data_IF_669675504924
#
_entry.id   IF_669675504924
#
_cell.length_a   1.000
_cell.length_b   1.000
_cell.length_c   1.000
_cell.angle_alpha   90.00
_cell.angle_beta   90.00
_cell.angle_gamma   90.00
#
_symmetry.space_group_name_H-M   'P 1'
#
loop_
_entity.id
_entity.type
_entity.pdbx_description
1 polymer ?
#
# COMPACT_ATOMS: atom_id res chain seq x y z
N UNK A 1 14.89 -12.48 -25.85
CA UNK A 1 14.64 -11.13 -24.83
C UNK A 1 13.99 -10.55 -25.52
N UNK A 2 12.37 -10.52 -25.20
CA UNK A 2 11.58 -9.46 -25.97
C UNK A 2 11.37 -8.58 -25.10
N UNK A 3 11.85 -7.58 -26.14
CA UNK A 3 12.20 -5.99 -25.27
C UNK A 3 10.63 -5.32 -25.27
N UNK A 4 10.27 -5.14 -24.00
CA UNK A 4 8.50 -3.93 -24.09
C UNK A 4 8.89 -2.86 -24.95
N UNK A 5 7.91 -2.52 -25.90
CA UNK A 5 8.05 -1.20 -26.65
C UNK A 5 7.47 0.18 -25.38
N UNK A 6 8.34 1.25 -25.18
CA UNK A 6 7.91 2.45 -24.74
C UNK A 6 6.56 2.78 -25.21
N UNK A 7 6.05 3.36 -24.12
CA UNK A 7 4.29 3.58 -24.42
C UNK A 7 3.86 4.86 -23.73
N UNK A 8 3.00 5.76 -23.74
CA UNK A 8 2.58 7.15 -23.07
C UNK A 8 1.86 6.60 -21.98
N UNK A 9 2.52 7.01 -20.46
CA UNK A 9 1.97 6.57 -18.92
C UNK A 9 0.42 7.58 -19.38
N UNK A 10 0.29 8.72 -20.18
CA UNK A 10 -1.18 8.72 -19.55
C UNK A 10 -2.49 8.89 -20.85
N UNK A 11 -1.58 8.20 -21.54
CA UNK A 11 -2.57 7.77 -22.63
C UNK A 11 -2.72 6.54 -22.34
N UNK A 12 -2.15 5.75 -21.58
CA UNK A 12 -2.30 4.29 -21.35
C UNK A 12 -3.48 4.13 -20.19
N UNK A 13 -3.55 5.68 -18.93
CA UNK A 13 -4.16 5.62 -17.72
C UNK A 13 -5.82 6.32 -18.64
N UNK A 14 -5.43 6.88 -19.18
CA UNK A 14 -7.12 7.46 -20.65
C UNK A 14 -7.23 6.06 -20.97
N UNK A 15 -6.61 5.65 -21.78
CA UNK A 15 -7.45 3.95 -22.16
C UNK A 15 -7.85 3.26 -21.38
N UNK A 16 -7.38 2.87 -19.87
CA UNK A 16 -7.43 2.01 -19.13
C UNK A 16 -8.12 2.39 -17.79
N UNK A 17 -8.87 3.71 -17.45
CA UNK A 17 -9.86 4.44 -16.57
C UNK A 17 -10.22 3.30 -15.92
N UNK A 18 -11.77 2.51 -16.70
CA UNK A 18 -12.72 1.64 -15.71
C UNK A 18 -11.61 0.23 -15.52
N UNK A 19 -10.61 0.03 -15.71
CA UNK A 19 -9.84 -0.72 -14.79
C UNK A 19 -9.12 -0.23 -13.84
N UNK A 20 -9.51 1.27 -13.06
CA UNK A 20 -8.89 1.90 -12.27
C UNK A 20 -9.98 2.28 -11.30
N UNK A 21 -10.77 1.67 -11.11
CA UNK A 21 -11.75 1.52 -10.24
C UNK A 21 -12.07 0.40 -9.40
N UNK A 22 -12.41 0.89 -7.76
CA UNK A 22 -12.84 -0.36 -6.98
C UNK A 22 -13.64 -1.39 -8.07
N UNK A 23 -13.39 -2.79 -7.39
CA UNK A 23 -12.75 -3.13 -6.35
C UNK A 23 -11.09 -3.39 -6.30
N UNK A 24 -10.72 -3.15 -7.42
CA UNK A 24 -9.05 -3.33 -7.71
C UNK A 24 -8.17 -2.42 -8.77
N UNK A 25 -8.00 -1.48 -7.54
CA UNK A 25 -7.42 -0.02 -8.16
C UNK A 25 -6.08 -0.27 -8.17
N UNK A 26 -5.50 -1.50 -8.45
CA UNK A 26 -3.91 -1.97 -8.81
C UNK A 26 -3.41 -2.27 -9.93
N UNK A 27 -2.66 -1.67 -11.24
CA UNK A 27 -2.62 -2.46 -12.07
C UNK A 27 -0.73 -2.47 -12.15
N UNK A 28 -0.21 -3.60 -12.04
CA UNK A 28 0.84 -3.44 -12.63
C UNK A 28 1.10 -3.65 -14.42
N UNK A 29 2.06 -2.67 -14.14
CA UNK A 29 2.81 -2.19 -15.89
C UNK A 29 3.67 -2.79 -16.76
N UNK A 30 4.40 -3.91 -15.86
CA UNK A 30 5.59 -4.37 -15.91
C UNK A 30 5.52 -6.24 -15.65
N UNK A 31 4.57 -6.82 -16.06
CA UNK A 31 4.32 -7.94 -14.80
C UNK A 31 5.71 -9.16 -15.00
N UNK A 32 6.21 -9.34 -16.15
CA UNK A 32 7.33 -9.67 -17.12
C UNK A 32 8.56 -9.02 -15.88
N UNK A 33 8.73 -7.83 -15.11
CA UNK A 33 10.03 -7.53 -14.56
C UNK A 33 10.46 -8.25 -13.46
N UNK A 34 11.61 -8.48 -13.48
CA UNK A 34 12.16 -9.22 -12.13
C UNK A 34 12.64 -8.80 -10.90
N UNK A 35 12.60 -7.49 -11.32
CA UNK A 35 13.73 -6.72 -10.57
C UNK A 35 12.73 -5.38 -9.77
N UNK A 36 11.31 -4.97 -10.14
CA UNK A 36 10.70 -4.35 -10.23
C UNK A 36 9.37 -4.10 -10.06
N UNK A 37 8.38 -3.83 -9.40
CA UNK A 37 6.91 -3.66 -9.58
C UNK A 37 6.72 -2.04 -10.07
N UNK A 38 6.01 -2.04 -11.22
CA UNK A 38 5.59 -0.75 -11.43
C UNK A 38 4.18 -0.63 -11.84
N UNK A 39 3.52 -0.02 -10.63
CA UNK A 39 2.07 -0.18 -11.07
C UNK A 39 1.36 1.11 -11.01
N UNK A 40 0.34 1.27 -11.42
CA UNK A 40 -0.89 2.41 -10.97
C UNK A 40 -1.80 2.40 -10.27
N UNK A 41 -1.86 2.93 -8.78
CA UNK A 41 -2.85 2.90 -8.19
C UNK A 41 -3.61 3.97 -8.14
N UNK A 42 -4.93 3.61 -8.12
CA UNK A 42 -6.50 4.25 -7.99
C UNK A 42 -6.76 4.59 -6.65
N UNK A 43 -7.82 5.52 -6.21
CA UNK A 43 -8.50 5.52 -5.13
C UNK A 43 -9.92 5.49 -5.87
N UNK A 44 -11.00 5.27 -4.81
CA UNK A 44 -10.92 5.36 -3.30
C UNK A 44 -10.54 3.94 -2.37
N UNK A 45 -9.41 3.88 -1.50
CA UNK A 45 -9.47 3.11 -0.43
C UNK A 45 -9.85 3.17 0.76
N UNK A 46 -10.07 2.58 1.44
CA UNK A 46 -10.26 2.61 3.12
C UNK A 46 -9.74 1.68 3.88
N UNK A 47 -8.51 0.84 3.65
CA UNK A 47 -7.91 0.52 4.66
C UNK A 47 -7.25 1.04 5.77
N UNK A 48 -6.69 0.36 6.60
CA UNK A 48 -6.21 0.51 7.90
C UNK A 48 -5.19 0.26 8.49
N UNK A 49 -4.74 -1.05 7.48
CA UNK A 49 -3.32 -1.78 7.48
C UNK A 49 -2.49 -0.67 7.27
N UNK A 50 -1.00 -0.67 8.05
CA UNK A 50 0.10 -0.23 7.83
C UNK A 50 0.76 -1.56 6.75
N UNK A 51 1.43 -1.37 5.31
CA UNK A 51 1.92 -2.19 4.67
C UNK A 51 3.74 -1.88 5.02
N UNK A 52 4.44 -2.94 5.32
CA UNK A 52 5.71 -2.90 5.91
C UNK A 52 6.15 -3.63 4.50
N UNK A 53 7.37 -3.40 3.92
CA UNK A 53 8.39 -4.03 3.46
C UNK A 53 9.95 -3.80 3.69
N UNK A 54 10.90 -4.60 3.42
CA UNK A 54 12.44 -4.45 3.86
C UNK A 54 12.93 -4.07 2.50
N UNK A 55 12.29 -3.14 1.68
CA UNK A 55 12.85 -2.32 0.25
C UNK A 55 12.12 -0.77 0.64
N UNK A 56 12.76 0.33 -0.52
CA UNK A 56 12.52 1.59 -0.71
C UNK A 56 11.13 1.22 -1.78
N UNK A 57 10.29 2.25 -1.52
CA UNK A 57 9.15 2.26 -2.12
C UNK A 57 8.54 3.86 -2.93
N UNK A 58 8.72 4.11 -3.82
CA UNK A 58 8.69 5.19 -4.52
C UNK A 58 7.07 5.65 -4.74
N UNK A 59 6.65 6.62 -4.55
CA UNK A 59 5.03 7.06 -4.51
C UNK A 59 5.81 8.32 -5.79
N UNK A 60 4.83 8.44 -6.67
CA UNK A 60 4.86 9.82 -8.14
C UNK A 60 3.17 9.72 -8.04
N UNK A 61 2.83 10.75 -7.53
CA UNK A 61 1.04 11.48 -7.84
C UNK A 61 1.01 11.64 -8.93
N UNK A 62 0.01 11.42 -9.94
CA UNK A 62 -0.05 12.03 -11.00
C UNK A 62 -1.51 12.84 -11.13
N UNK A 63 -2.62 12.17 -10.38
CA UNK A 63 -3.92 12.54 -10.22
C UNK A 63 -4.50 12.77 -9.05
N UNK A 64 -5.21 13.91 -8.70
CA UNK A 64 -5.55 13.91 -7.12
C UNK A 64 -4.81 13.98 -6.22
N UNK A 65 -5.56 13.88 -4.41
CA UNK A 65 -4.36 14.14 -4.19
C UNK A 65 -4.38 12.87 -3.03
N UNK A 66 -3.30 12.38 -2.52
CA UNK A 66 -3.48 11.49 -1.13
C UNK A 66 -2.86 11.79 0.05
N UNK A 67 -2.97 10.80 0.98
CA UNK A 67 -1.89 11.09 2.19
C UNK A 67 -1.16 9.56 2.67
N UNK A 68 -0.40 9.31 2.38
CA UNK A 68 0.48 8.18 3.16
C UNK A 68 1.06 9.08 4.79
N UNK A 69 0.10 7.92 5.28
CA UNK A 69 0.57 7.55 6.87
C UNK A 69 1.63 6.59 7.11
N UNK A 70 2.55 7.52 7.91
CA UNK A 70 3.86 6.49 8.21
C UNK A 70 3.81 6.29 9.56
N UNK A 71 4.33 5.15 10.27
CA UNK A 71 4.92 4.93 11.80
C UNK A 71 6.22 5.11 11.57
N UNK A 72 6.67 6.50 12.17
CA UNK A 72 8.22 6.64 12.92
C UNK A 72 8.30 6.80 14.29
N UNK A 73 9.52 6.13 14.45
CA UNK A 73 9.50 6.35 16.11
C UNK A 73 8.47 6.50 16.99
N UNK A 74 7.66 5.19 16.37
CA UNK A 74 6.31 4.98 17.50
C UNK A 74 5.07 6.23 17.54
N UNK A 75 5.07 7.19 16.83
CA UNK A 75 4.14 8.20 16.32
C UNK A 75 3.78 7.98 14.95
N UNK A 76 2.42 8.44 14.91
CA UNK A 76 2.02 8.47 13.25
C UNK A 76 2.68 9.80 12.41
N UNK A 77 2.49 9.82 11.15
CA UNK A 77 3.21 11.04 10.53
C UNK A 77 2.54 10.49 9.13
N UNK A 78 2.15 12.08 8.59
CA UNK A 78 1.49 12.36 7.38
C UNK A 78 2.03 12.84 6.28
N UNK A 79 2.30 12.09 5.29
CA UNK A 79 2.83 12.52 4.11
C UNK A 79 1.66 13.07 3.07
N UNK A 80 1.39 14.13 2.40
CA UNK A 80 0.63 14.71 1.78
C UNK A 80 0.92 14.86 0.36
N UNK A 81 0.22 14.27 -0.37
CA UNK A 81 1.04 14.58 -2.10
C UNK A 81 -0.06 14.75 -2.82
N UNK A 82 0.20 15.72 -3.77
CA UNK A 82 -0.55 16.20 -4.71
C UNK A 82 0.21 15.76 -5.94
N UNK A 83 -0.68 16.10 -7.20
CA UNK A 83 -0.12 16.11 -8.51
C UNK A 83 1.15 16.63 -8.90
N UNK A 84 2.12 15.63 -9.43
CA UNK A 84 3.50 16.14 -9.34
C UNK A 84 4.68 16.18 -8.36
N UNK A 85 3.92 16.11 -6.98
CA UNK A 85 4.74 15.43 -6.07
C UNK A 85 5.20 13.88 -6.03
N UNK A 86 6.22 13.70 -5.89
CA UNK A 86 7.09 12.47 -5.53
C UNK A 86 7.44 12.28 -3.95
N UNK A 87 7.35 11.09 -3.48
CA UNK A 87 8.25 10.54 -2.20
C UNK A 87 9.05 9.39 -2.25
N UNK A 88 10.18 9.16 -1.93
CA UNK A 88 10.86 7.74 -1.54
C UNK A 88 10.58 7.67 -0.18
N UNK A 89 9.97 6.47 -0.09
CA UNK A 89 9.55 5.96 1.41
C UNK A 89 11.07 5.00 1.81
N UNK A 90 11.64 5.46 2.62
CA UNK A 90 12.60 4.61 3.00
C UNK A 90 11.96 3.00 3.21
N UNK A 91 13.05 1.70 3.40
CA UNK A 91 12.74 0.77 3.60
C UNK A 91 12.52 0.73 5.17
N UNK A 92 11.68 -0.71 5.48
CA UNK A 92 11.37 -0.68 6.71
C UNK A 92 10.58 -0.09 7.46
N UNK A 93 9.94 0.83 6.71
CA UNK A 93 8.74 1.72 7.17
C UNK A 93 7.42 1.57 7.00
N UNK A 94 6.46 0.94 7.95
CA UNK A 94 5.37 0.77 8.25
C UNK A 94 4.33 2.03 7.64
N UNK A 95 3.60 2.06 6.26
CA UNK A 95 2.55 3.18 5.54
C UNK A 95 1.81 2.59 5.46
N UNK A 96 0.33 3.50 5.35
CA UNK A 96 -0.87 3.35 4.83
C UNK A 96 -0.93 4.43 3.82
N UNK A 97 -0.78 4.37 2.56
CA UNK A 97 -1.63 5.49 1.59
C UNK A 97 -3.05 5.22 1.74
N UNK A 98 -3.58 6.60 1.90
CA UNK A 98 -5.13 7.12 2.01
C UNK A 98 -5.44 7.44 0.96
N UNK A 99 -6.29 7.08 -0.15
CA UNK A 99 -6.63 7.57 -1.25
C UNK A 99 -7.77 8.12 -1.66
N UNK A 100 -8.07 9.64 -1.83
CA UNK A 100 -9.40 9.60 -2.55
C UNK A 100 -9.77 9.12 -3.66
N UNK A 101 -11.05 9.46 -3.67
CA UNK A 101 -11.98 8.95 -5.13
C UNK A 101 -11.16 10.00 -6.40
N UNK A 102 -10.94 9.55 -7.53
CA UNK A 102 -10.06 9.65 -8.94
C UNK A 102 -8.95 10.15 -8.33
N UNK A 103 -8.03 9.89 -7.38
CA UNK A 103 -6.73 9.76 -7.54
C UNK A 103 -6.18 8.59 -8.33
N UNK A 104 -5.14 9.36 -8.95
CA UNK A 104 -4.22 8.08 -9.38
C UNK A 104 -2.55 8.55 -9.09
N UNK A 105 -1.68 7.35 -8.93
CA UNK A 105 -0.80 7.40 -8.60
C UNK A 105 0.08 6.31 -9.38
N UNK A 106 1.86 6.61 -9.60
CA UNK A 106 2.50 5.51 -9.83
C UNK A 106 3.09 5.17 -8.58
N UNK A 107 3.66 3.88 -8.39
CA UNK A 107 4.26 3.53 -7.29
C UNK A 107 4.89 2.48 -8.01
N UNK A 108 6.25 2.39 -7.69
CA UNK A 108 7.68 1.60 -7.91
C UNK A 108 8.05 1.11 -6.82
N UNK A 109 8.28 -0.26 -6.59
CA UNK A 109 9.02 -1.03 -5.48
C UNK A 109 9.86 -1.72 -5.56
N UNK A 110 10.60 -2.60 -5.07
CA UNK A 110 11.74 -4.13 -5.93
C UNK A 110 10.72 -5.38 -5.79
N UNK A 111 11.08 -6.09 -6.50
CA UNK A 111 10.27 -7.48 -6.56
C UNK A 111 11.28 -8.37 -5.51
N UNK A 112 10.11 -8.74 -4.18
CA UNK A 112 10.99 -9.19 -2.97
C UNK A 112 10.69 -10.98 -3.15
N UNK A 113 10.29 -11.17 -3.90
CA UNK A 113 9.72 -12.55 -4.36
C UNK A 113 10.99 -13.64 -4.63
N UNK A 114 11.09 -14.70 -3.68
CA UNK A 114 12.55 -15.24 -4.04
C UNK A 114 13.60 -14.68 -3.67
N UNK A 115 13.54 -13.70 -2.86
CA UNK A 115 14.90 -12.90 -2.29
C UNK A 115 15.07 -13.06 -0.74
N UNK A 116 14.50 -14.04 0.03
CA UNK A 116 14.33 -13.71 1.08
C UNK A 116 14.13 -12.38 1.95
N UNK A 117 12.92 -11.81 1.05
CA UNK A 117 12.61 -10.37 1.96
C UNK A 117 11.41 -10.58 2.13
N UNK A 118 10.83 -9.85 3.20
CA UNK A 118 9.62 -10.07 4.13
C UNK A 118 8.74 -9.13 3.69
N UNK A 119 7.54 -9.33 3.36
CA UNK A 119 6.33 -7.86 3.92
C UNK A 119 5.53 -8.44 5.31
N UNK A 120 4.61 -7.34 5.38
CA UNK A 120 4.28 -7.24 6.47
C UNK A 120 3.27 -6.50 6.92
N UNK A 121 1.77 -6.86 7.88
CA UNK A 121 0.97 -6.24 7.81
C UNK A 121 0.91 -5.87 9.41
N UNK A 122 0.99 -4.30 9.65
CA UNK A 122 0.16 -3.86 11.10
C UNK A 122 -1.14 -3.19 10.97
N UNK A 123 -1.46 -3.08 12.17
CA UNK A 123 -2.54 -2.20 12.88
C UNK A 123 -2.65 -1.59 14.27
N UNK A 124 -2.64 -0.48 14.03
CA UNK A 124 -2.40 0.60 14.62
C UNK A 124 -3.67 1.50 15.75
N UNK A 125 -4.13 1.05 17.14
CA UNK A 125 -4.80 1.68 17.39
C UNK A 125 -5.48 3.57 17.06
N UNK A 126 -6.81 3.37 16.55
CA UNK A 126 -7.14 4.80 16.10
C UNK A 126 -6.89 6.06 17.15
N UNK A 127 -7.00 5.43 18.14
CA UNK A 127 -6.89 6.18 19.34
C UNK A 127 -5.90 6.95 20.29
N UNK A 128 -4.88 5.82 20.61
CA UNK A 128 -3.96 5.88 21.35
C UNK A 128 -2.37 5.75 20.25
N UNK A 129 -2.72 5.12 19.23
CA UNK A 129 -1.53 4.99 18.38
C UNK A 129 -1.00 3.72 18.44
N UNK A 130 -1.17 2.75 19.68
CA UNK A 130 -0.49 1.76 20.28
C UNK A 130 -0.51 0.41 18.93
N UNK A 131 0.35 -0.33 18.92
CA UNK A 131 0.39 -1.63 17.89
C UNK A 131 -0.55 -2.46 18.39
N UNK A 132 -1.58 -2.75 17.73
CA UNK A 132 -2.42 -3.89 18.02
C UNK A 132 -2.16 -5.24 17.39
N UNK A 133 -1.77 -5.67 15.90
CA UNK A 133 -1.38 -6.59 15.43
C UNK A 133 -0.56 -6.39 14.44
N UNK A 134 0.92 -7.49 14.40
CA UNK A 134 1.21 -7.55 13.03
C UNK A 134 1.70 -8.81 12.51
N UNK A 135 2.23 -9.02 11.31
CA UNK A 135 2.36 -10.32 10.82
C UNK A 135 2.95 -10.05 9.79
N UNK A 136 4.14 -10.86 9.60
CA UNK A 136 5.22 -11.08 8.53
C UNK A 136 5.34 -12.17 7.53
N UNK A 137 5.28 -12.47 6.14
CA UNK A 137 5.25 -13.14 5.61
C UNK A 137 6.09 -12.80 4.41
N UNK A 138 6.51 -14.47 3.48
CA UNK A 138 6.68 -13.78 2.13
C UNK A 138 5.88 -13.20 0.78
N UNK A 139 6.36 -12.41 0.47
CA UNK A 139 5.00 -12.29 -0.74
C UNK A 139 5.45 -12.74 -2.12
N UNK A 140 4.41 -13.35 -2.16
CA UNK A 140 3.97 -14.29 -3.86
C UNK A 140 3.34 -13.16 -4.64
N UNK A 141 2.01 -12.52 -3.78
CA UNK A 141 0.96 -12.10 -4.86
C UNK A 141 0.80 -11.28 -4.38
N UNK A 142 0.73 -9.79 -4.61
CA UNK A 142 -0.02 -8.61 -4.14
C UNK A 142 -1.21 -8.60 -3.67
N UNK A 143 -2.09 -9.16 -4.93
CA UNK A 143 -3.34 -9.24 -4.87
C UNK A 143 -4.06 -9.96 -4.14
N UNK A 144 -2.98 -11.28 -3.63
CA UNK A 144 -3.83 -12.14 -3.29
C UNK A 144 -3.45 -12.46 -1.46
N UNK A 145 -2.12 -12.13 -1.20
CA UNK A 145 -1.49 -12.85 0.08
C UNK A 145 -1.75 -11.82 1.35
N UNK A 146 -2.15 -10.58 1.27
CA UNK A 146 -2.71 -9.60 1.93
C UNK A 146 -4.34 -10.36 2.36
N UNK A 147 -5.24 -10.57 1.62
CA UNK A 147 -6.26 -11.04 2.36
C UNK A 147 -6.27 -12.00 3.19
N UNK A 148 -5.80 -13.64 3.55
CA UNK A 148 -5.94 -13.93 4.71
C UNK A 148 -6.03 -13.55 6.39
N UNK A 149 -4.58 -12.14 5.61
CA UNK A 149 -4.60 -11.26 7.15
C UNK A 149 -5.59 -10.74 7.37
N UNK A 150 -5.67 -10.10 6.51
CA UNK A 150 -7.39 -8.90 6.82
C UNK A 150 -7.97 -9.60 7.46
N UNK A 151 -8.78 -11.03 6.56
CA UNK A 151 -9.87 -11.59 7.13
C UNK A 151 -9.12 -12.48 9.08
N UNK A 152 -8.25 -12.64 9.04
CA UNK A 152 -7.83 -12.96 10.44
C UNK A 152 -8.02 -11.93 11.36
N UNK A 153 -7.51 -10.48 11.03
CA UNK A 153 -7.18 -9.61 11.96
C UNK A 153 -8.79 -9.02 12.32
N UNK A 154 -9.57 -8.73 11.19
CA UNK A 154 -11.29 -7.94 11.44
C UNK A 154 -11.86 -8.91 12.17
N UNK A 155 -11.78 -10.55 12.03
CA UNK A 155 -12.75 -11.44 12.33
C UNK A 155 -12.23 -11.58 13.60
N UNK A 156 -11.34 -10.96 14.35
CA UNK A 156 -11.25 -11.18 15.69
C UNK A 156 -11.23 -9.86 16.51
N UNK A 157 -12.17 -10.09 17.40
CA UNK A 157 -12.03 -8.62 18.63
C UNK A 157 -10.86 -8.47 19.34
N UNK A 158 -10.45 -9.70 20.23
CA UNK A 158 -9.22 -9.55 20.51
C UNK A 158 -8.11 -8.83 19.68
N UNK A 159 -7.96 -8.97 18.58
CA UNK A 159 -6.54 -8.49 17.93
C UNK A 159 -7.12 -7.19 17.95
N UNK A 160 -7.70 -6.98 17.73
CA UNK A 160 -8.35 -5.50 17.61
C UNK A 160 -8.58 -4.90 18.61
N UNK A 161 -8.18 -4.88 20.09
CA UNK A 161 -8.63 -4.83 21.38
C UNK A 161 -7.69 -4.23 21.52
N UNK A 162 -7.18 -2.37 21.89
CA UNK A 162 -6.15 -2.43 22.26
C UNK A 162 -5.71 -2.72 23.95
N UNK A 163 -4.60 -3.25 24.23
CA UNK A 163 -4.27 -3.48 25.56
C UNK A 163 -3.46 -2.49 25.82
N UNK A 164 -3.52 -1.02 25.52
CA UNK A 164 -3.39 -0.02 26.10
C UNK A 164 -3.90 1.09 26.46
N UNK A 165 -5.13 1.24 25.94
CA UNK A 165 -6.41 2.20 26.12
C UNK A 165 -7.98 1.32 25.99
N UNK A 166 -8.01 -0.06 25.50
CA UNK A 166 -9.36 -0.58 25.78
C UNK A 166 -10.18 0.32 24.49
N UNK A 167 -9.91 0.63 23.45
CA UNK A 167 -10.52 0.66 22.35
C UNK A 167 -10.08 -0.83 21.16
N UNK A 168 -11.62 -0.79 20.80
CA UNK A 168 -11.63 -1.56 19.52
C UNK A 168 -11.85 -1.07 18.34
N UNK A 169 -11.38 -1.35 17.77
CA UNK A 169 -10.84 -0.40 16.22
C UNK A 169 -11.91 -1.62 15.30
N UNK A 170 -12.96 -0.78 14.74
CA UNK A 170 -13.65 -0.67 13.61
C UNK A 170 -13.72 -1.77 12.76
N UNK A 171 -14.44 -2.14 12.11
CA UNK A 171 -14.39 -3.32 10.77
C UNK A 171 -14.67 -3.10 9.44
N UNK A 172 -14.97 -1.66 9.16
CA UNK A 172 -14.79 -0.96 7.88
C UNK A 172 -14.19 -1.00 7.15
#
# INVERSE_FOLDING_TARGET
MDIAKPFNLNKWIEDNRDLLKPPVANKNLYVASKDYIVMIVAGPNARKDYHFNETEELFYQLEGNIQVNIQEDGQKREMKLGPGDMFLLPANTPHSPVRGEGSIGLVVERVRKGKNLKDGLMWFCDDCNHKLYEVYFELQDVEKDFQPHFKEFYASEALRTCDNCGTIMDTN
#
